data_IF_954941934784
#
_entry.id   IF_954941934784
#
_cell.length_a   1.000
_cell.length_b   1.000
_cell.length_c   1.000
_cell.angle_alpha   90.00
_cell.angle_beta   90.00
_cell.angle_gamma   90.00
#
_symmetry.space_group_name_H-M   'P 1'
#
loop_
_entity.id
_entity.type
_entity.pdbx_description
1 polymer ?
#
# COMPACT_ATOMS: atom_id res chain seq x y z
N UNK A 1 -25.29 -22.92 42.67
CA UNK A 1 -23.34 -23.43 41.92
C UNK A 1 -23.47 -22.72 40.83
N UNK A 2 -24.40 -22.29 39.93
CA UNK A 2 -24.51 -22.07 38.27
C UNK A 2 -23.84 -20.41 38.20
N UNK A 3 -24.74 -20.27 39.15
CA UNK A 3 -24.54 -18.37 39.32
C UNK A 3 -23.16 -18.51 39.83
N UNK A 4 -22.30 -18.36 40.90
CA UNK A 4 -21.20 -18.80 40.73
C UNK A 4 -19.98 -18.50 39.74
N UNK A 5 -20.47 -19.87 38.89
CA UNK A 5 -19.87 -19.96 37.50
C UNK A 5 -19.86 -19.03 36.61
N UNK A 6 -20.98 -18.14 36.34
CA UNK A 6 -21.97 -17.38 35.73
C UNK A 6 -20.63 -15.99 35.69
N UNK A 7 -20.62 -15.97 37.17
CA UNK A 7 -19.96 -14.44 37.72
C UNK A 7 -18.35 -14.39 37.58
N UNK A 8 -17.76 -15.60 37.65
CA UNK A 8 -16.35 -15.71 37.52
C UNK A 8 -16.03 -15.97 35.79
N UNK A 9 -16.70 -16.47 34.84
CA UNK A 9 -16.55 -15.88 33.15
C UNK A 9 -17.20 -14.68 33.30
N UNK A 10 -18.02 -14.11 33.47
CA UNK A 10 -18.35 -12.49 33.16
C UNK A 10 -16.90 -11.58 33.42
N UNK A 11 -16.31 -11.92 34.73
CA UNK A 11 -15.15 -10.85 35.72
C UNK A 11 -13.87 -11.22 34.39
N UNK A 12 -13.72 -12.85 34.37
CA UNK A 12 -12.75 -12.91 33.87
C UNK A 12 -12.90 -12.59 31.94
N UNK A 13 -14.12 -12.41 31.62
CA UNK A 13 -14.16 -11.54 29.89
C UNK A 13 -14.11 -10.36 30.07
N UNK A 14 -14.65 -9.32 31.18
CA UNK A 14 -14.48 -8.01 31.46
C UNK A 14 -12.69 -7.89 31.62
N UNK A 15 -11.77 -8.47 32.22
CA UNK A 15 -10.62 -9.02 32.53
C UNK A 15 -9.71 -8.49 31.31
N UNK A 16 -9.91 -9.72 30.43
CA UNK A 16 -9.96 -9.95 29.14
C UNK A 16 -9.89 -8.50 27.85
N UNK A 17 -11.61 -8.05 27.90
CA UNK A 17 -11.72 -6.54 27.19
C UNK A 17 -10.79 -5.59 27.84
N UNK A 18 -10.87 -5.40 28.90
CA UNK A 18 -9.88 -4.33 29.62
C UNK A 18 -8.34 -4.58 29.02
N UNK A 19 -8.07 -5.39 29.30
CA UNK A 19 -6.53 -5.76 28.47
C UNK A 19 -5.95 -5.55 27.17
N UNK A 20 -7.43 -5.61 26.26
CA UNK A 20 -7.16 -5.22 24.49
C UNK A 20 -7.58 -3.94 24.77
N UNK A 21 -8.51 -3.32 25.60
CA UNK A 21 -8.08 -1.74 25.43
C UNK A 21 -6.89 -1.02 25.30
N UNK A 22 -5.89 -1.50 26.62
CA UNK A 22 -4.73 -0.47 26.87
C UNK A 22 -3.93 -0.82 25.80
N UNK A 23 -3.83 -1.79 25.03
CA UNK A 23 -2.69 -1.61 23.87
C UNK A 23 -3.13 -0.91 22.45
N UNK A 24 -3.97 0.44 22.09
CA UNK A 24 -4.37 0.99 21.16
C UNK A 24 -3.28 2.23 21.24
N UNK A 25 -2.09 2.24 21.30
CA UNK A 25 -1.44 3.03 21.40
C UNK A 25 -1.87 3.53 19.20
N UNK A 26 -2.30 5.26 19.42
CA UNK A 26 -2.08 5.96 18.14
C UNK A 26 -0.98 5.72 17.47
N UNK A 27 -0.81 5.15 16.42
CA UNK A 27 0.11 5.18 15.22
C UNK A 27 0.72 6.19 14.50
N UNK A 28 1.37 6.85 14.65
CA UNK A 28 1.38 8.19 13.85
C UNK A 28 2.14 7.60 12.48
N UNK A 29 1.44 8.20 11.16
CA UNK A 29 2.14 7.92 10.07
C UNK A 29 3.06 9.08 9.15
N UNK A 30 3.63 8.49 8.24
CA UNK A 30 4.19 9.29 7.11
C UNK A 30 3.81 8.54 5.92
N UNK A 31 4.37 9.54 4.80
CA UNK A 31 3.73 9.04 3.40
C UNK A 31 4.80 8.91 2.77
N UNK A 32 4.73 8.18 1.40
CA UNK A 32 5.81 8.52 0.68
C UNK A 32 5.52 7.86 -0.52
N UNK A 33 5.33 8.97 -1.51
CA UNK A 33 5.22 8.34 -2.88
C UNK A 33 6.41 7.88 -4.09
N UNK A 34 5.38 6.95 -4.89
CA UNK A 34 5.58 6.06 -5.65
C UNK A 34 5.24 5.95 -6.63
N UNK A 35 5.98 6.44 -8.49
CA UNK A 35 5.30 6.28 -9.85
C UNK A 35 5.57 5.44 -10.32
N UNK A 36 4.96 4.51 -10.72
CA UNK A 36 4.82 3.38 -11.54
C UNK A 36 4.73 4.40 -13.29
N UNK A 37 5.43 4.42 -13.53
CA UNK A 37 5.47 5.23 -15.52
C UNK A 37 5.82 3.75 -16.32
N UNK A 38 4.65 3.42 -17.26
CA UNK A 38 4.63 2.84 -18.07
C UNK A 38 4.30 3.57 -19.67
N UNK A 39 5.17 2.92 -20.84
CA UNK A 39 5.24 3.34 -21.93
C UNK A 39 5.29 2.21 -22.81
N UNK A 40 4.28 2.22 -23.35
CA UNK A 40 3.59 1.58 -24.45
C UNK A 40 4.46 1.31 -26.18
N UNK A 41 5.33 0.16 -26.15
CA UNK A 41 6.60 0.24 -27.17
C UNK A 41 6.47 -0.57 -28.40
N UNK A 42 5.95 0.21 -29.82
CA UNK A 42 5.84 -0.76 -30.42
C UNK A 42 6.30 -2.04 -31.23
N UNK A 43 5.93 -2.89 -31.41
CA UNK A 43 6.75 -4.70 -31.46
C UNK A 43 6.83 -5.23 -30.05
N UNK A 44 6.31 -4.65 -28.84
CA UNK A 44 6.17 -5.33 -27.27
C UNK A 44 4.80 -4.81 -27.34
N UNK A 45 4.30 -6.66 -26.29
CA UNK A 45 2.95 -6.90 -26.28
C UNK A 45 2.47 -6.21 -24.82
N UNK A 46 3.69 -5.81 -23.83
CA UNK A 46 3.66 -5.52 -22.54
C UNK A 46 4.43 -4.31 -22.42
N UNK A 47 3.71 -2.98 -22.20
CA UNK A 47 4.23 -2.03 -22.35
C UNK A 47 5.79 -2.21 -21.20
N UNK A 48 6.86 -1.19 -21.07
CA UNK A 48 7.50 -1.16 -19.92
C UNK A 48 7.69 0.00 -18.59
N UNK A 49 7.41 -0.82 -17.27
CA UNK A 49 7.35 0.08 -16.93
C UNK A 49 8.81 0.72 -15.88
N UNK A 50 8.88 1.93 -14.99
CA UNK A 50 9.88 2.39 -14.52
C UNK A 50 9.52 2.68 -12.58
N UNK A 51 9.63 2.50 -12.12
CA UNK A 51 9.37 3.10 -10.82
C UNK A 51 10.04 4.55 -10.46
N UNK A 52 9.50 5.24 -10.34
CA UNK A 52 10.26 6.60 -9.72
C UNK A 52 9.70 6.57 -7.99
N UNK A 53 11.09 7.29 -7.71
CA UNK A 53 10.88 7.53 -6.16
C UNK A 53 11.44 9.18 -5.61
N UNK A 54 10.91 9.73 -5.26
CA UNK A 54 11.59 11.46 -5.38
C UNK A 54 11.63 11.71 -6.81
N UNK A 55 10.89 11.49 -7.72
CA UNK A 55 10.85 12.08 -9.01
C UNK A 55 12.40 11.38 -9.70
N UNK A 56 13.41 10.55 -8.84
CA UNK A 56 14.19 9.78 -9.82
C UNK A 56 13.82 8.72 -10.09
N UNK A 57 14.31 8.04 -11.35
CA UNK A 57 13.96 6.95 -11.56
C UNK A 57 14.70 5.75 -10.81
N UNK A 58 13.93 4.98 -10.02
CA UNK A 58 14.77 3.80 -9.65
C UNK A 58 15.11 2.61 -10.07
N UNK A 59 14.21 1.97 -11.26
CA UNK A 59 14.58 0.76 -11.29
C UNK A 59 13.57 0.07 -12.42
N UNK A 60 14.06 -0.44 -13.58
CA UNK A 60 12.81 -0.76 -14.78
C UNK A 60 12.03 -2.34 -14.70
N UNK A 61 11.58 -2.51 -14.30
CA UNK A 61 10.18 -3.11 -14.25
C UNK A 61 10.88 -3.98 -12.63
N UNK A 62 10.36 -3.55 -11.54
CA UNK A 62 11.13 -3.93 -10.47
C UNK A 62 10.35 -5.16 -9.72
N UNK A 63 10.90 -6.16 -9.71
CA UNK A 63 10.73 -7.20 -9.41
C UNK A 63 9.46 -8.53 -9.97
N UNK A 64 9.17 -7.63 -11.61
CA UNK A 64 7.84 -7.70 -12.31
C UNK A 64 7.21 -9.63 -12.37
N UNK A 65 6.45 -10.00 -12.23
CA UNK A 65 6.17 -10.78 -12.70
C UNK A 65 4.98 -11.95 -12.99
N UNK A 66 4.38 -12.59 -13.82
CA UNK A 66 2.91 -12.67 -14.67
C UNK A 66 2.83 -14.48 -13.31
N UNK A 67 1.08 -13.70 -13.09
CA UNK A 67 0.02 -14.91 -12.51
C UNK A 67 -0.70 -14.78 -13.57
N UNK A 68 -1.19 -15.97 -14.10
CA UNK A 68 -2.26 -16.89 -14.82
C UNK A 68 -3.65 -17.61 -14.06
N UNK A 69 -4.45 -16.59 -14.11
CA UNK A 69 -5.55 -17.41 -13.47
C UNK A 69 -6.21 -18.38 -13.81
N UNK A 70 -5.83 -19.65 -13.89
CA UNK A 70 -7.07 -20.79 -14.76
C UNK A 70 -8.07 -20.40 -15.02
N UNK A 71 -8.89 -20.45 -13.95
CA UNK A 71 -10.29 -20.31 -13.82
C UNK A 71 -11.00 -19.54 -14.62
N UNK A 72 -10.09 -17.68 -14.92
CA UNK A 72 -10.60 -16.99 -15.36
C UNK A 72 -9.93 -16.63 -17.03
N UNK A 73 -8.83 -17.52 -16.78
CA UNK A 73 -8.36 -17.43 -18.35
C UNK A 73 -7.65 -15.80 -18.07
N UNK A 74 -7.04 -15.14 -17.09
CA UNK A 74 -6.61 -13.72 -17.12
C UNK A 74 -5.53 -13.84 -16.44
N UNK A 75 -4.40 -12.90 -17.00
CA UNK A 75 -3.10 -12.53 -16.78
C UNK A 75 -3.18 -11.60 -16.15
N UNK A 76 -2.20 -11.30 -14.98
CA UNK A 76 -2.08 -10.09 -14.22
C UNK A 76 -0.48 -10.11 -14.16
N UNK A 77 0.04 -9.42 -14.52
CA UNK A 77 1.41 -8.64 -14.35
C UNK A 77 1.63 -7.74 -13.13
N UNK A 78 2.45 -8.81 -12.03
CA UNK A 78 2.29 -7.59 -10.57
C UNK A 78 3.69 -7.10 -10.57
N UNK A 79 4.33 -5.72 -10.46
CA UNK A 79 5.67 -5.25 -10.25
C UNK A 79 5.13 -4.77 -8.86
N UNK A 80 6.72 -4.56 -8.42
CA UNK A 80 6.91 -4.30 -6.50
C UNK A 80 7.01 -2.96 -6.78
N UNK A 81 6.65 -2.11 -5.88
CA UNK A 81 6.64 -0.72 -5.28
C UNK A 81 7.68 -0.30 -4.39
N UNK A 82 8.41 -1.25 -3.50
CA UNK A 82 9.27 -0.94 -2.88
C UNK A 82 8.85 -0.18 -1.75
N UNK A 83 7.51 -0.52 -1.39
CA UNK A 83 6.75 -0.06 -0.01
C UNK A 83 7.29 -1.27 1.36
N UNK A 84 8.36 -1.66 1.74
CA UNK A 84 8.78 -2.75 2.49
C UNK A 84 8.06 -1.98 3.76
N UNK A 85 7.23 -2.79 4.90
CA UNK A 85 6.87 -2.57 5.63
C UNK A 85 6.16 -1.29 5.73
N UNK A 86 4.87 -0.78 4.94
CA UNK A 86 3.98 -0.24 4.75
C UNK A 86 2.84 -0.72 5.24
N UNK A 87 1.75 -0.04 6.52
CA UNK A 87 0.74 -0.68 6.67
C UNK A 87 -0.16 -0.37 5.95
N UNK A 88 -0.47 0.24 4.78
CA UNK A 88 -1.44 0.56 3.53
C UNK A 88 -0.52 0.96 2.51
N UNK A 89 -1.47 1.11 1.05
CA UNK A 89 -1.08 1.86 0.40
C UNK A 89 -2.82 2.69 0.45
N UNK A 90 -2.88 3.82 -0.06
CA UNK A 90 -4.42 4.90 0.03
C UNK A 90 -4.73 5.49 -0.78
N UNK A 91 -3.70 6.19 -1.42
CA UNK A 91 -3.84 6.73 -2.92
C UNK A 91 -3.38 6.53 -4.10
N UNK A 92 -4.27 6.13 -4.82
CA UNK A 92 -3.47 5.57 -6.30
C UNK A 92 -4.26 6.84 -7.05
N UNK A 93 -3.88 7.60 -7.89
CA UNK A 93 -4.03 8.63 -8.81
C UNK A 93 -3.96 7.92 -10.10
N UNK A 94 -4.26 7.74 -11.38
CA UNK A 94 -4.08 7.62 -12.75
C UNK A 94 -3.88 8.92 -13.56
N UNK A 95 -2.62 8.69 -14.80
CA UNK A 95 -2.89 9.74 -15.47
C UNK A 95 -2.58 8.90 -16.87
N UNK A 96 -3.13 9.35 -17.95
CA UNK A 96 -4.30 9.58 -18.10
C UNK A 96 -5.16 9.23 -17.10
N UNK A 97 -6.34 10.18 -16.69
CA UNK A 97 -7.52 10.06 -16.01
C UNK A 97 -8.45 9.70 -17.00
N UNK A 98 -8.76 9.69 -17.99
CA UNK A 98 -9.56 9.26 -19.31
C UNK A 98 -9.16 8.04 -19.83
N UNK A 99 -8.67 7.02 -19.41
CA UNK A 99 -8.04 5.93 -20.42
C UNK A 99 -8.38 5.31 -19.33
N UNK A 100 -9.82 4.65 -20.34
CA UNK A 100 -10.88 3.28 -20.49
C UNK A 100 -9.95 1.58 -20.19
N UNK A 101 -9.04 1.75 -20.60
CA UNK A 101 -8.70 0.25 -20.39
C UNK A 101 -7.69 0.42 -18.97
N UNK A 102 -7.78 1.01 -18.51
CA UNK A 102 -7.07 1.28 -17.08
C UNK A 102 -8.17 1.74 -16.29
N UNK A 103 -9.31 0.46 -16.03
CA UNK A 103 -10.01 1.20 -14.28
C UNK A 103 -9.03 0.39 -13.09
N UNK A 104 -9.09 1.24 -12.15
CA UNK A 104 -9.09 0.63 -11.13
C UNK A 104 -9.92 -0.46 -10.39
N UNK A 105 -9.64 -1.44 -9.85
CA UNK A 105 -9.90 -2.57 -9.28
C UNK A 105 -9.87 -3.79 -10.32
N UNK A 106 -10.41 -3.52 -11.31
CA UNK A 106 -10.71 -4.08 -12.52
C UNK A 106 -9.63 -4.58 -13.80
N UNK A 107 -8.59 -3.91 -14.26
CA UNK A 107 -7.28 -3.90 -14.65
C UNK A 107 -6.28 -3.21 -14.04
N UNK A 108 -6.51 -2.83 -12.80
CA UNK A 108 -5.11 -2.42 -12.49
C UNK A 108 -5.50 -2.14 -10.77
N UNK A 109 -5.02 -2.69 -9.70
CA UNK A 109 -4.99 -2.43 -8.31
C UNK A 109 -3.67 -2.70 -7.72
N UNK A 110 -3.61 -2.19 -6.23
CA UNK A 110 -2.43 -2.54 -5.58
C UNK A 110 -2.68 -3.89 -4.85
N UNK A 111 -1.50 -4.58 -4.18
CA UNK A 111 -1.66 -6.07 -3.50
C UNK A 111 -0.78 -6.17 -2.56
N UNK A 112 -0.92 -6.48 -1.14
CA UNK A 112 0.23 -6.28 -0.42
C UNK A 112 0.29 -8.41 -0.67
N UNK A 113 1.69 -8.28 -0.36
CA UNK A 113 2.41 -9.31 -0.97
C UNK A 113 3.25 -9.75 0.20
N UNK A 114 3.53 -10.47 1.39
CA UNK A 114 4.30 -10.66 2.28
C UNK A 114 4.38 -8.89 2.96
N UNK A 115 5.61 -8.83 3.08
CA UNK A 115 6.30 -7.43 3.42
C UNK A 115 6.01 -6.20 2.85
N UNK A 116 5.74 -6.04 1.19
CA UNK A 116 5.74 -5.24 0.03
C UNK A 116 4.67 -5.10 -0.45
N UNK A 117 4.23 -3.87 -1.04
CA UNK A 117 3.33 -3.60 -2.50
C UNK A 117 3.34 -3.98 -3.24
N UNK A 118 2.43 -4.26 -4.21
CA UNK A 118 2.92 -4.79 -5.68
C UNK A 118 1.55 -4.23 -6.48
N UNK A 119 1.76 -3.17 -7.91
CA UNK A 119 1.03 -3.14 -8.09
C UNK A 119 0.79 -4.22 -9.64
N UNK A 120 -0.40 -4.20 -9.60
CA UNK A 120 -0.60 -4.90 -10.75
C UNK A 120 -0.92 -4.96 -11.79
N UNK A 121 -1.28 -5.28 -13.20
CA UNK A 121 -1.99 -4.65 -14.32
C UNK A 121 -2.52 -6.25 -15.09
N UNK A 122 -4.11 -5.63 -16.28
CA UNK A 122 -4.49 -6.93 -16.72
C UNK A 122 -4.96 -6.58 -18.06
N UNK A 123 -5.00 -7.59 -18.85
CA UNK A 123 -5.69 -7.04 -20.33
C UNK A 123 -5.27 -6.04 -20.73
N UNK A 124 -5.93 -5.20 -21.29
CA UNK A 124 -5.56 -3.78 -22.62
C UNK A 124 -4.87 -2.80 -21.60
N UNK A 125 -5.20 -3.01 -20.31
CA UNK A 125 -4.45 -2.08 -19.35
C UNK A 125 -2.77 -2.39 -19.15
N UNK A 126 -1.99 -4.12 -19.67
CA UNK A 126 -1.09 -4.02 -19.96
C UNK A 126 -0.28 -3.48 -20.73
N UNK A 127 -0.65 -2.91 -22.06
CA UNK A 127 -0.27 -2.65 -23.27
C UNK A 127 -0.44 -1.05 -23.24
N UNK A 128 -1.26 -0.57 -22.05
CA UNK A 128 -1.42 1.32 -22.33
C UNK A 128 -0.27 2.21 -21.59
N UNK A 129 0.16 3.20 -22.55
CA UNK A 129 0.95 4.11 -21.82
C UNK A 129 0.53 5.06 -20.53
N UNK A 130 0.57 4.58 -19.38
CA UNK A 130 -0.06 5.01 -17.73
C UNK A 130 0.84 5.26 -16.90
N UNK A 131 0.83 6.29 -16.29
CA UNK A 131 1.17 6.99 -15.36
C UNK A 131 0.34 6.40 -13.89
N UNK A 132 0.55 5.51 -12.53
CA UNK A 132 0.04 5.43 -11.65
C UNK A 132 0.82 5.95 -10.89
N UNK A 133 0.22 6.73 -9.71
CA UNK A 133 1.03 7.39 -8.63
C UNK A 133 0.15 6.48 -7.15
N UNK A 134 0.95 5.93 -6.52
CA UNK A 134 0.81 5.50 -5.19
C UNK A 134 1.47 5.79 -4.11
N UNK A 135 0.91 6.17 -2.72
CA UNK A 135 1.05 6.68 -1.45
C UNK A 135 1.36 5.54 -0.23
N UNK A 136 2.38 5.44 -0.17
CA UNK A 136 2.85 4.32 0.42
C UNK A 136 3.14 4.33 1.99
N UNK A 137 2.11 4.22 3.09
CA UNK A 137 1.63 4.73 4.43
C UNK A 137 3.13 3.86 5.47
N UNK A 138 3.94 4.37 6.04
CA UNK A 138 4.67 3.70 6.88
C UNK A 138 4.57 4.34 8.63
N UNK A 139 4.07 3.45 9.61
CA UNK A 139 4.29 3.69 10.26
C UNK A 139 5.59 4.35 11.43
N UNK A 140 5.43 5.17 12.24
CA UNK A 140 6.04 6.12 12.73
C UNK A 140 6.18 5.80 14.32
N UNK A 141 7.38 5.47 15.02
CA UNK A 141 6.94 5.58 16.31
C UNK A 141 7.15 7.40 17.01
N UNK A 142 5.85 7.15 17.31
CA UNK A 142 5.74 9.22 17.99
C UNK A 142 7.14 9.41 18.73
N UNK A 143 8.20 8.77 19.46
CA UNK A 143 9.01 9.56 19.72
C UNK A 143 10.16 9.94 18.77
N UNK A 144 10.47 9.19 17.95
CA UNK A 144 11.14 9.14 16.69
C UNK A 144 10.51 10.60 16.27
N UNK A 145 9.26 10.86 15.73
CA UNK A 145 8.85 11.70 15.38
C UNK A 145 8.83 13.36 16.15
N UNK A 146 8.39 13.01 17.55
CA UNK A 146 8.41 14.61 18.49
C UNK A 146 10.43 14.97 18.43
N UNK A 147 10.89 14.05 18.59
CA UNK A 147 12.53 14.50 18.12
C UNK A 147 12.84 15.24 16.99
N UNK A 148 12.77 14.53 15.54
CA UNK A 148 13.01 15.02 14.43
C UNK A 148 12.03 16.08 14.14
N UNK A 149 11.12 16.76 15.15
CA UNK A 149 9.96 17.50 15.00
C UNK A 149 10.01 18.31 16.25
N UNK A 150 11.19 18.77 17.07
CA UNK A 150 11.12 19.56 18.06
C UNK A 150 10.85 20.59 17.98
N UNK A 151 11.17 21.53 17.19
CA UNK A 151 10.73 22.74 16.65
C UNK A 151 9.30 23.15 16.93
N UNK A 152 8.37 21.89 16.26
CA UNK A 152 6.85 22.18 15.94
C UNK A 152 6.25 22.33 16.98
N UNK A 153 6.82 22.22 18.32
CA UNK A 153 6.66 21.66 19.75
C UNK A 153 7.13 22.41 20.71
N UNK A 154 8.18 23.55 20.49
CA UNK A 154 8.84 24.10 21.35
C UNK A 154 7.84 25.25 21.53
N UNK A 155 7.44 26.12 22.11
CA UNK A 155 6.37 27.00 22.72
C UNK A 155 6.67 28.37 22.10
N UNK A 156 8.50 28.51 22.35
CA UNK A 156 8.96 29.33 22.21
C UNK A 156 9.45 29.93 20.81
N UNK A 157 8.98 29.84 19.42
CA UNK A 157 8.94 29.64 18.30
C UNK A 157 7.63 30.33 17.99
N UNK A 158 7.64 31.94 18.76
CA UNK A 158 6.77 33.04 18.45
C UNK A 158 7.63 34.32 18.87
#
# INVERSE_FOLDING_TARGET
MFARFIILLVTLCCLFMLFEAAVFTPKLYHWQKRVMVCTHTEGLPVARCVLYMNDKPRETNPDCFEEINEATNTSKTYCRLQCLEADSDSAMQKTPNWNHDCVRFFTYQTERRRDDWYIWRSGACLNTTIKLEVHCRFPVDPRDFYEENRELFDASAK
#
